data_IF_085433038380
#
_entry.id   IF_085433038380
#
_cell.length_a   1.000
_cell.length_b   1.000
_cell.length_c   1.000
_cell.angle_alpha   90.00
_cell.angle_beta   90.00
_cell.angle_gamma   90.00
#
_symmetry.space_group_name_H-M   'P 1'
#
loop_
_entity.id
_entity.type
_entity.pdbx_description
1 polymer ?
#
# COMPACT_ATOMS: atom_id res chain seq x y z
N UNK A 1 -11.45 56.94 33.29
CA UNK A 1 -10.42 57.15 33.37
C UNK A 1 -9.62 55.86 34.63
N UNK A 2 -8.65 55.26 33.85
CA UNK A 2 -8.11 53.58 34.88
C UNK A 2 -8.73 52.27 34.31
N UNK A 3 -8.83 51.86 33.55
CA UNK A 3 -8.20 50.77 32.40
C UNK A 3 -7.34 49.48 33.56
N UNK A 4 -6.87 48.49 32.96
CA UNK A 4 -6.11 47.43 32.81
C UNK A 4 -7.05 45.86 33.87
N UNK A 5 -6.90 44.74 34.10
CA UNK A 5 -5.81 43.90 32.97
C UNK A 5 -5.57 43.15 33.62
N UNK A 6 -5.51 41.54 33.37
CA UNK A 6 -4.16 40.77 33.36
C UNK A 6 -3.89 40.57 35.36
N UNK A 7 -3.62 39.22 35.65
CA UNK A 7 -3.33 37.89 35.11
C UNK A 7 -2.03 37.07 35.92
N UNK A 8 -2.56 35.54 36.44
CA UNK A 8 -1.83 34.71 37.00
C UNK A 8 -0.70 34.67 37.98
N UNK A 9 -0.50 34.52 38.59
CA UNK A 9 0.66 33.40 39.13
C UNK A 9 0.17 33.40 40.79
N UNK A 10 0.69 31.70 41.21
CA UNK A 10 1.89 30.78 40.96
C UNK A 10 1.82 29.54 41.69
N UNK A 11 2.57 28.91 42.01
CA UNK A 11 2.90 27.37 41.84
C UNK A 11 2.52 27.01 43.43
N UNK A 12 2.09 25.92 43.82
CA UNK A 12 2.48 25.39 44.72
C UNK A 12 2.71 23.62 44.67
N UNK A 13 4.17 23.37 44.43
CA UNK A 13 4.77 21.37 44.62
C UNK A 13 4.47 21.63 46.04
N UNK A 14 3.79 20.32 45.59
CA UNK A 14 4.39 19.12 46.92
C UNK A 14 4.56 17.96 46.85
N UNK A 15 5.71 17.87 47.13
CA UNK A 15 5.82 16.63 45.92
C UNK A 15 5.89 15.12 46.92
N UNK A 16 5.86 14.26 46.62
CA UNK A 16 5.61 12.79 46.82
C UNK A 16 4.70 12.32 47.86
N UNK A 17 3.76 11.21 47.62
CA UNK A 17 3.60 9.76 48.25
C UNK A 17 3.37 8.92 47.37
N UNK A 18 3.71 8.05 46.59
CA UNK A 18 3.34 6.93 46.32
C UNK A 18 2.67 6.00 47.76
N UNK A 19 1.31 5.17 46.71
CA UNK A 19 0.73 4.54 47.70
C UNK A 19 -0.19 3.78 46.42
N UNK A 20 0.26 2.70 45.90
CA UNK A 20 -0.25 1.79 45.11
C UNK A 20 -1.44 1.19 45.29
N UNK A 21 -2.66 1.09 45.09
CA UNK A 21 -3.69 -0.11 45.19
C UNK A 21 -4.79 0.29 44.42
N UNK A 22 -5.73 -0.66 43.38
CA UNK A 22 -7.36 -0.51 43.14
C UNK A 22 -7.28 -0.24 41.93
N UNK A 23 -7.19 -0.88 41.10
CA UNK A 23 -7.92 -0.92 39.55
C UNK A 23 -9.78 -0.87 39.76
N UNK A 24 -10.08 0.58 39.57
CA UNK A 24 -11.93 0.16 39.51
C UNK A 24 -12.22 1.23 39.02
N UNK A 25 -11.29 1.26 37.67
CA UNK A 25 -11.79 2.21 36.45
C UNK A 25 -13.52 1.67 36.49
N UNK A 26 -14.44 2.54 36.51
CA UNK A 26 -15.73 1.99 36.66
C UNK A 26 -15.83 2.10 34.92
N UNK A 27 -16.41 0.26 34.65
CA UNK A 27 -16.70 0.09 33.33
C UNK A 27 -18.12 0.60 33.27
N UNK A 28 -17.96 1.81 32.20
CA UNK A 28 -19.14 2.02 31.69
C UNK A 28 -19.41 1.05 30.24
N UNK A 29 -20.49 0.05 30.64
CA UNK A 29 -20.66 -1.22 29.77
C UNK A 29 -22.06 -0.30 28.80
N UNK A 30 -21.51 0.57 27.65
CA UNK A 30 -22.11 0.82 26.76
C UNK A 30 -22.78 -0.25 25.84
N UNK A 31 -23.80 -0.62 26.36
CA UNK A 31 -24.77 -1.69 25.53
C UNK A 31 -25.18 -1.03 24.43
N UNK A 32 -24.29 -1.41 23.66
CA UNK A 32 -25.04 -0.77 21.88
C UNK A 32 -26.39 -1.97 21.76
N UNK A 33 -27.58 -1.66 21.51
CA UNK A 33 -28.83 -2.86 21.29
C UNK A 33 -28.73 -2.73 20.05
N UNK A 34 -27.82 -2.08 19.22
CA UNK A 34 -28.16 -1.92 17.82
C UNK A 34 -27.37 -2.76 16.94
N UNK A 35 -27.61 -3.63 15.87
CA UNK A 35 -26.93 -4.65 15.22
C UNK A 35 -25.67 -4.19 14.90
N UNK A 36 -24.47 -4.59 14.85
CA UNK A 36 -23.19 -4.57 14.24
C UNK A 36 -23.42 -4.86 12.86
N UNK A 37 -23.66 -3.80 12.07
CA UNK A 37 -23.97 -3.64 10.90
C UNK A 37 -22.48 -3.45 9.95
N UNK A 38 -21.50 -4.78 9.83
CA UNK A 38 -20.51 -5.64 9.10
C UNK A 38 -20.80 -5.22 7.60
N UNK A 39 -20.25 -3.83 7.74
CA UNK A 39 -20.09 -3.33 6.00
C UNK A 39 -18.68 -4.17 5.54
N UNK A 40 -18.83 -4.71 4.65
CA UNK A 40 -17.35 -5.10 3.64
C UNK A 40 -16.34 -4.02 3.38
N UNK A 41 -15.56 -4.61 3.96
CA UNK A 41 -14.51 -3.44 3.78
C UNK A 41 -12.98 -3.46 2.80
N UNK A 42 -12.96 -5.02 2.68
CA UNK A 42 -11.11 -5.18 1.70
C UNK A 42 -11.69 -4.60 0.52
N UNK A 43 -10.63 -3.89 0.22
CA UNK A 43 -10.22 -3.26 -0.97
C UNK A 43 -10.75 -2.26 -1.53
N UNK A 44 -11.56 -1.72 -0.69
CA UNK A 44 -12.55 -0.67 -1.29
C UNK A 44 -12.29 0.53 -0.60
N UNK A 45 -12.39 1.52 -1.61
CA UNK A 45 -11.70 2.94 -1.19
C UNK A 45 -13.15 3.50 -1.03
N UNK A 46 -13.21 4.18 0.27
CA UNK A 46 -14.37 4.61 0.97
C UNK A 46 -14.80 6.12 -0.11
N UNK A 47 -15.93 6.30 -0.21
CA UNK A 47 -16.30 7.98 -1.00
C UNK A 47 -16.35 8.76 0.48
N UNK A 48 -15.85 9.87 -0.21
CA UNK A 48 -15.58 10.98 0.13
C UNK A 48 -16.35 12.30 -0.19
N UNK A 49 -15.84 13.62 -0.07
CA UNK A 49 -16.82 14.83 -1.23
C UNK A 49 -16.77 14.69 -2.24
N UNK A 50 -15.86 13.14 -3.11
CA UNK A 50 -15.51 14.27 -4.85
C UNK A 50 -14.25 14.39 -4.70
N UNK A 51 -12.90 14.91 -3.95
CA UNK A 51 -12.28 15.29 -4.15
C UNK A 51 -10.65 14.40 -4.61
N UNK A 52 -11.27 12.92 -4.00
CA UNK A 52 -10.60 11.88 -3.99
C UNK A 52 -10.26 11.71 -5.53
N UNK A 53 -8.91 11.24 -6.08
CA UNK A 53 -8.54 10.26 -7.60
C UNK A 53 -8.00 9.45 -7.01
N UNK A 54 -8.94 8.77 -7.93
CA UNK A 54 -8.63 7.12 -7.86
C UNK A 54 -8.53 6.55 -9.43
N UNK A 55 -7.28 5.56 -9.19
CA UNK A 55 -6.68 4.79 -10.02
C UNK A 55 -7.97 3.86 -10.56
N UNK A 56 -7.97 3.59 -12.06
CA UNK A 56 -8.73 2.01 -12.62
C UNK A 56 -8.54 0.81 -11.36
N UNK A 57 -7.39 0.68 -11.03
CA UNK A 57 -7.49 -0.77 -9.89
C UNK A 57 -7.82 -0.51 -9.32
N UNK A 58 -7.82 0.92 -8.51
CA UNK A 58 -8.44 0.67 -6.58
C UNK A 58 -9.65 1.07 -6.82
N UNK A 59 -9.97 1.91 -8.02
CA UNK A 59 -11.61 1.97 -8.48
C UNK A 59 -12.84 0.52 -7.69
N UNK A 60 -12.09 -0.58 -8.11
CA UNK A 60 -12.95 -1.63 -8.70
C UNK A 60 -13.02 -2.03 -6.79
N UNK A 61 -14.02 -2.78 -6.40
CA UNK A 61 -13.94 -3.24 -5.20
C UNK A 61 -13.23 -5.27 -5.79
N UNK A 62 -13.14 -6.24 -4.74
CA UNK A 62 -12.66 -7.67 -5.27
C UNK A 62 -13.58 -8.47 -6.25
N UNK A 63 -14.85 -8.42 -6.26
CA UNK A 63 -15.54 -9.05 -6.76
C UNK A 63 -15.75 -8.81 -7.99
N UNK A 64 -15.02 -7.69 -8.56
CA UNK A 64 -15.20 -7.29 -10.05
C UNK A 64 -14.06 -8.18 -10.77
N UNK A 65 -13.26 -8.79 -10.14
CA UNK A 65 -11.98 -9.81 -10.76
C UNK A 65 -12.56 -10.59 -11.56
N UNK A 66 -11.85 -10.68 -12.73
CA UNK A 66 -12.28 -11.51 -14.00
C UNK A 66 -13.59 -11.03 -14.51
N UNK A 67 -14.36 -9.74 -14.07
CA UNK A 67 -15.62 -9.24 -14.86
C UNK A 67 -15.11 -7.88 -15.34
N UNK A 68 -14.22 -7.10 -14.92
CA UNK A 68 -13.84 -5.45 -15.29
C UNK A 68 -12.21 -5.58 -14.79
N UNK A 69 -11.65 -6.17 -13.59
CA UNK A 69 -10.25 -6.37 -13.31
C UNK A 69 -9.87 -7.33 -13.96
N UNK A 70 -8.47 -7.78 -14.39
CA UNK A 70 -7.68 -8.59 -14.44
C UNK A 70 -6.81 -8.81 -13.26
N UNK A 71 -5.62 -10.18 -13.27
CA UNK A 71 -5.27 -10.17 -12.24
C UNK A 71 -3.65 -9.25 -13.04
N UNK A 72 -2.98 -9.31 -11.52
CA UNK A 72 -1.86 -8.43 -11.67
C UNK A 72 -1.06 -9.33 -11.41
N UNK A 73 -0.83 -11.08 -11.32
CA UNK A 73 0.20 -11.52 -11.15
C UNK A 73 -0.23 -12.89 -12.44
N UNK A 74 0.18 -13.29 -12.83
CA UNK A 74 0.43 -14.33 -13.66
C UNK A 74 1.17 -15.56 -13.91
N UNK A 75 0.90 -16.82 -13.43
CA UNK A 75 1.47 -17.55 -13.22
C UNK A 75 1.15 -19.01 -13.58
N UNK A 76 1.49 -20.17 -13.39
CA UNK A 76 0.82 -21.13 -13.30
C UNK A 76 0.35 -21.97 -12.36
N UNK A 77 1.11 -21.38 -11.55
CA UNK A 77 1.19 -22.70 -10.03
C UNK A 77 -0.36 -22.77 -9.65
N UNK A 78 -1.51 -21.69 -9.89
CA UNK A 78 -2.92 -21.84 -9.19
C UNK A 78 -3.72 -22.71 -10.21
N UNK A 79 -3.40 -23.05 -11.45
CA UNK A 79 -4.11 -23.98 -12.11
C UNK A 79 -4.05 -25.06 -11.61
N UNK A 80 -5.20 -25.96 -11.54
CA UNK A 80 -5.41 -27.56 -11.27
C UNK A 80 -4.56 -28.24 -11.36
N UNK A 81 -3.63 -29.16 -10.58
CA UNK A 81 -2.98 -30.20 -10.52
C UNK A 81 -1.16 -29.35 -10.52
N UNK A 82 -1.31 -28.07 -11.25
CA UNK A 82 -0.03 -27.56 -10.76
C UNK A 82 0.61 -27.36 -9.07
N UNK A 83 1.78 -27.47 -9.35
CA UNK A 83 2.37 -26.99 -7.71
C UNK A 83 3.24 -26.05 -7.99
N UNK A 84 3.98 -25.48 -6.52
CA UNK A 84 5.28 -24.25 -6.88
C UNK A 84 3.68 -22.93 -6.22
N UNK A 85 2.50 -23.44 -6.49
CA UNK A 85 1.88 -21.79 -6.03
C UNK A 85 2.73 -20.76 -4.56
N UNK A 86 2.81 -22.08 -3.38
CA UNK A 86 3.42 -20.68 -2.60
C UNK A 86 4.69 -20.46 -2.70
N UNK A 87 5.89 -20.74 -3.03
CA UNK A 87 6.66 -20.14 -4.03
C UNK A 87 6.56 -18.67 -4.38
N UNK A 88 5.94 -19.05 -5.57
CA UNK A 88 5.66 -17.89 -6.55
C UNK A 88 4.88 -17.01 -5.85
N UNK A 89 3.87 -17.48 -4.66
CA UNK A 89 3.58 -16.12 -4.45
C UNK A 89 4.33 -15.12 -3.17
N UNK A 90 5.45 -15.75 -2.45
CA UNK A 90 6.59 -15.46 -1.80
C UNK A 90 7.26 -14.48 -2.83
N UNK A 91 7.76 -15.03 -4.01
CA UNK A 91 8.35 -14.08 -4.65
C UNK A 91 7.88 -12.78 -5.02
N UNK A 92 6.26 -13.38 -5.66
CA UNK A 92 5.53 -11.52 -6.03
C UNK A 92 5.21 -10.83 -4.73
N UNK A 93 5.29 -11.37 -3.65
CA UNK A 93 5.31 -10.36 -2.72
C UNK A 93 6.30 -9.64 -2.27
N UNK A 94 7.42 -10.51 -2.42
CA UNK A 94 8.98 -10.26 -2.34
C UNK A 94 9.36 -8.72 -3.56
N UNK A 95 9.03 -9.20 -4.52
CA UNK A 95 9.34 -8.14 -6.17
C UNK A 95 8.58 -7.36 -5.45
N UNK A 96 7.17 -7.05 -5.77
CA UNK A 96 6.29 -5.81 -4.95
C UNK A 96 6.89 -5.07 -3.75
N UNK A 97 7.40 -5.22 -2.66
CA UNK A 97 7.69 -4.41 -1.52
C UNK A 97 9.40 -4.29 -1.97
N UNK A 98 10.08 -4.85 -3.14
CA UNK A 98 11.57 -4.17 -3.33
C UNK A 98 11.31 -3.49 -4.51
N UNK A 99 10.55 -3.62 -5.46
CA UNK A 99 10.29 -2.43 -6.73
C UNK A 99 9.28 -1.06 -5.66
N UNK A 100 8.73 -1.12 -4.79
CA UNK A 100 8.41 0.10 -3.94
C UNK A 100 9.10 0.61 -3.25
N UNK A 101 9.94 -0.25 -2.49
CA UNK A 101 11.28 0.84 -1.94
C UNK A 101 12.05 0.88 -2.67
N UNK A 102 12.96 0.27 -3.77
CA UNK A 102 13.71 0.64 -5.00
C UNK A 102 13.74 1.95 -5.49
N UNK A 103 12.03 2.18 -6.00
CA UNK A 103 11.65 3.54 -6.90
C UNK A 103 10.36 3.87 -6.10
N UNK A 104 11.06 4.53 -5.07
CA UNK A 104 10.20 5.35 -4.27
C UNK A 104 9.23 7.08 -4.29
N UNK A 105 8.06 6.40 -4.54
CA UNK A 105 7.45 7.77 -4.97
C UNK A 105 7.16 7.76 -6.45
N UNK A 106 7.59 7.07 -7.75
CA UNK A 106 8.03 6.63 -8.94
C UNK A 106 6.67 5.86 -9.24
N UNK A 107 5.80 5.16 -8.74
CA UNK A 107 4.94 4.18 -9.45
C UNK A 107 3.81 4.63 -9.35
N UNK A 108 3.13 5.21 -10.55
CA UNK A 108 2.09 5.09 -10.97
C UNK A 108 0.99 4.52 -10.58
N UNK A 109 1.13 3.23 -10.92
CA UNK A 109 0.29 1.74 -10.71
C UNK A 109 0.60 1.23 -9.81
N UNK A 110 -0.23 0.63 -9.52
CA UNK A 110 0.14 -1.12 -9.06
C UNK A 110 1.27 -1.94 -10.26
N UNK A 111 2.40 -2.75 -9.64
CA UNK A 111 2.89 -3.69 -10.71
C UNK A 111 2.19 -4.87 -11.08
N UNK A 112 2.89 -5.40 -12.60
CA UNK A 112 2.31 -6.32 -12.87
C UNK A 112 3.07 -7.60 -13.75
N UNK A 113 3.09 -8.72 -12.92
CA UNK A 113 4.15 -9.81 -12.86
C UNK A 113 3.69 -10.36 -14.01
N UNK A 114 4.67 -11.06 -15.34
CA UNK A 114 3.99 -12.37 -15.73
C UNK A 114 5.22 -13.12 -15.27
N UNK A 115 4.85 -14.34 -15.43
CA UNK A 115 5.85 -15.34 -15.43
C UNK A 115 5.49 -16.33 -17.12
N UNK A 116 6.44 -16.30 -18.04
CA UNK A 116 6.64 -17.25 -18.99
C UNK A 116 7.74 -18.05 -18.92
N UNK A 117 7.84 -19.35 -18.85
CA UNK A 117 8.62 -19.97 -18.81
C UNK A 117 9.39 -19.73 -17.62
N UNK A 118 10.78 -20.06 -17.96
CA UNK A 118 11.87 -19.41 -17.36
C UNK A 118 12.00 -17.94 -16.93
N UNK A 119 11.05 -17.21 -17.97
CA UNK A 119 11.77 -15.02 -17.52
C UNK A 119 10.25 -14.86 -16.90
N UNK A 120 10.74 -14.20 -16.08
CA UNK A 120 10.12 -13.34 -15.18
C UNK A 120 9.63 -11.46 -15.96
N UNK A 121 8.86 -11.43 -16.25
CA UNK A 121 8.63 -10.18 -16.79
C UNK A 121 7.79 -9.18 -15.88
N UNK A 122 8.90 -8.20 -15.26
CA UNK A 122 7.91 -7.16 -14.39
C UNK A 122 7.57 -5.73 -15.40
N UNK A 123 6.47 -5.76 -15.89
CA UNK A 123 5.63 -4.43 -15.86
C UNK A 123 5.20 -3.25 -14.82
N UNK A 124 6.04 -1.93 -15.09
CA UNK A 124 5.72 -1.30 -14.26
C UNK A 124 5.52 0.19 -15.15
N UNK A 125 4.12 1.07 -14.70
CA UNK A 125 3.95 2.18 -14.73
C UNK A 125 4.84 3.24 -14.14
N UNK A 126 5.73 4.21 -14.45
CA UNK A 126 6.44 4.93 -13.74
C UNK A 126 6.38 7.01 -13.90
N UNK A 127 5.94 7.62 -12.92
CA UNK A 127 6.13 8.71 -13.28
C UNK A 127 7.49 9.34 -13.56
N UNK A 128 7.64 10.24 -14.34
CA UNK A 128 8.88 10.70 -14.48
C UNK A 128 8.96 11.97 -13.77
N UNK A 129 9.72 11.93 -12.35
CA UNK A 129 10.25 12.67 -11.66
C UNK A 129 11.73 13.15 -11.33
N UNK A 130 12.51 11.57 -12.08
CA UNK A 130 13.59 11.33 -11.97
C UNK A 130 14.37 11.38 -13.09
N UNK A 131 15.97 11.90 -13.82
CA UNK A 131 16.22 12.31 -14.87
C UNK A 131 16.68 9.91 -15.10
N UNK A 132 16.73 10.57 -16.33
CA UNK A 132 17.20 9.06 -17.44
C UNK A 132 18.04 8.22 -16.98
N UNK A 133 18.78 9.27 -16.89
CA UNK A 133 20.57 8.68 -16.15
C UNK A 133 20.27 7.09 -15.41
N UNK A 134 19.88 8.22 -13.97
CA UNK A 134 19.33 7.05 -12.96
C UNK A 134 18.52 6.26 -12.89
N UNK A 135 17.40 6.66 -13.89
CA UNK A 135 16.34 5.58 -14.14
C UNK A 135 16.85 4.17 -14.59
N UNK A 136 17.57 4.47 -15.72
CA UNK A 136 18.24 3.38 -16.62
C UNK A 136 19.37 2.22 -15.67
N UNK A 137 20.16 3.33 -14.61
CA UNK A 137 20.75 2.84 -13.82
C UNK A 137 19.97 1.55 -12.81
N UNK A 138 18.78 2.26 -12.02
CA UNK A 138 18.17 1.52 -11.53
C UNK A 138 17.81 0.13 -11.97
N UNK A 139 16.85 0.71 -13.33
CA UNK A 139 16.62 -0.61 -14.26
C UNK A 139 17.03 -1.38 -13.98
N UNK A 140 18.70 -1.83 -14.48
CA UNK A 140 19.71 -2.82 -14.93
C UNK A 140 20.22 -3.01 -13.36
N UNK A 141 20.34 -2.36 -12.40
CA UNK A 141 20.30 -2.75 -11.03
C UNK A 141 19.26 -3.99 -10.85
N UNK A 142 17.74 -3.81 -10.32
CA UNK A 142 16.87 -4.62 -10.49
C UNK A 142 16.94 -5.69 -11.28
N UNK A 143 17.32 -5.78 -12.42
CA UNK A 143 17.53 -6.85 -13.34
C UNK A 143 18.24 -7.62 -13.17
N UNK A 144 19.51 -7.31 -13.11
CA UNK A 144 20.49 -8.01 -12.35
C UNK A 144 20.74 -8.90 -11.06
N UNK A 145 20.64 -8.05 -10.03
CA UNK A 145 20.21 -8.61 -8.51
C UNK A 145 18.85 -9.26 -8.64
N UNK A 146 17.52 -9.06 -9.18
CA UNK A 146 16.52 -10.33 -8.84
C UNK A 146 17.12 -11.25 -9.99
N UNK A 147 17.72 -11.25 -11.02
CA UNK A 147 18.94 -12.55 -11.82
C UNK A 147 19.04 -13.43 -11.10
N UNK A 148 20.45 -12.61 -10.50
CA UNK A 148 21.25 -13.56 -9.18
C UNK A 148 20.27 -13.97 -8.48
N UNK A 149 19.55 -13.17 -7.57
CA UNK A 149 18.53 -13.90 -6.48
C UNK A 149 18.18 -14.84 -7.04
N UNK A 150 17.24 -14.83 -7.96
CA UNK A 150 15.90 -16.14 -7.81
C UNK A 150 16.63 -17.14 -9.53
N UNK A 151 18.30 -17.03 -9.61
CA UNK A 151 18.63 -17.58 -10.81
C UNK A 151 18.10 -18.05 -11.45
N UNK A 152 17.04 -17.16 -12.47
CA UNK A 152 16.08 -17.04 -13.32
C UNK A 152 16.57 -15.51 -14.09
N UNK A 153 16.50 -15.71 -15.79
CA UNK A 153 15.81 -14.05 -16.08
C UNK A 153 15.15 -13.00 -15.80
N UNK A 154 15.60 -12.13 -15.51
CA UNK A 154 14.27 -11.20 -14.89
C UNK A 154 14.77 -9.98 -16.04
N UNK A 155 13.57 -9.82 -16.51
CA UNK A 155 13.00 -8.67 -17.78
C UNK A 155 12.33 -7.31 -16.66
N UNK A 156 12.66 -5.86 -17.06
CA UNK A 156 11.80 -5.03 -16.77
C UNK A 156 11.16 -3.97 -17.82
N UNK A 157 9.84 -4.35 -17.88
CA UNK A 157 9.30 -3.74 -18.73
C UNK A 157 8.77 -2.35 -18.15
N UNK A 158 9.14 -0.96 -18.75
CA UNK A 158 9.04 0.03 -18.13
C UNK A 158 8.50 1.47 -18.91
N UNK A 159 6.70 1.68 -18.92
CA UNK A 159 6.47 2.76 -18.99
C UNK A 159 6.53 4.34 -18.31
N UNK A 160 6.44 5.19 -19.27
CA UNK A 160 6.44 6.53 -18.28
C UNK A 160 5.05 7.08 -18.26
N UNK A 161 4.71 7.94 -17.72
CA UNK A 161 3.88 8.87 -17.64
C UNK A 161 4.30 10.28 -17.21
N UNK A 162 3.83 11.12 -17.43
CA UNK A 162 3.92 12.60 -16.60
C UNK A 162 3.26 12.89 -15.79
N UNK A 163 2.14 12.53 -14.95
CA UNK A 163 1.41 12.46 -14.01
C UNK A 163 0.57 10.71 -13.97
N UNK A 164 -0.12 10.65 -12.59
CA UNK A 164 -0.63 9.41 -12.57
C UNK A 164 -2.43 9.59 -12.95
N UNK A 165 -2.77 8.04 -13.58
CA UNK A 165 -3.72 8.02 -14.40
C UNK A 165 -5.06 8.26 -13.62
N UNK A 166 -5.69 9.17 -13.44
CA UNK A 166 -7.14 9.24 -12.42
C UNK A 166 -8.34 8.92 -13.45
N UNK A 167 -8.75 7.95 -12.61
CA UNK A 167 -10.08 7.21 -13.52
C UNK A 167 -11.12 7.57 -13.10
N UNK A 168 -11.35 8.02 -11.87
CA UNK A 168 -12.80 8.65 -11.30
C UNK A 168 -12.41 9.39 -9.95
N UNK A 169 -12.98 10.40 -9.47
CA UNK A 169 -13.26 11.07 -8.05
C UNK A 169 -14.14 10.59 -7.48
N UNK A 170 -13.69 9.98 -6.21
CA UNK A 170 -14.82 9.58 -4.92
C UNK A 170 -14.80 10.92 -3.75
#
# INVERSE_FOLDING_TARGET
>A
MAVSVCSRLGKKQIVHLWTESSLFSLQRRCIQTTSACLKNKAARVRVGKGDKPVTYEKAHPPHYIAHRKGWLSQHTGNLDGEAGAAERTIEDVFIRKFIYGTFHSLLANEIVIKRRANLISICAIFIRKIPAQKFYFLIGYTEMLLSYLYKCPVKMEVQTLDDKVIYKYL
#
